data_IF_386286371531
#
_entry.id   IF_386286371531
#
_cell.length_a   1.000
_cell.length_b   1.000
_cell.length_c   1.000
_cell.angle_alpha   90.00
_cell.angle_beta   90.00
_cell.angle_gamma   90.00
#
_symmetry.space_group_name_H-M   'P 1'
#
loop_
_entity.id
_entity.type
_entity.pdbx_description
1 polymer ?
#
# COMPACT_ATOMS: atom_id res chain seq x y z
N UNK A 1 13.75 7.72 -21.71
CA UNK A 1 15.22 9.00 -21.87
C UNK A 1 14.80 9.97 -21.37
N UNK A 2 15.19 10.47 -20.80
CA UNK A 2 15.14 12.54 -20.55
C UNK A 2 16.26 13.08 -21.40
N UNK A 3 16.08 13.86 -21.74
CA UNK A 3 16.92 14.66 -22.55
C UNK A 3 18.27 13.83 -23.34
N UNK A 4 18.05 12.89 -24.10
CA UNK A 4 18.77 11.87 -24.58
C UNK A 4 19.46 10.44 -23.86
N UNK A 5 19.23 10.60 -22.19
CA UNK A 5 19.95 10.20 -21.37
C UNK A 5 19.21 9.30 -21.16
N UNK A 6 19.61 7.55 -20.91
CA UNK A 6 19.19 6.47 -20.35
C UNK A 6 19.26 6.72 -18.97
N UNK A 7 18.05 6.45 -18.02
CA UNK A 7 17.94 6.43 -16.35
C UNK A 7 18.14 4.92 -15.95
N UNK A 8 18.77 4.87 -15.22
CA UNK A 8 19.17 3.80 -14.24
C UNK A 8 19.16 3.80 -12.33
N UNK A 9 18.30 3.54 -12.12
CA UNK A 9 18.20 3.34 -10.61
C UNK A 9 17.87 1.71 -10.23
N UNK A 10 18.36 1.86 -8.73
CA UNK A 10 18.83 0.81 -8.17
C UNK A 10 17.96 1.27 -7.01
N UNK A 11 17.08 0.30 -6.30
CA UNK A 11 16.49 0.72 -4.37
C UNK A 11 17.01 0.13 -3.54
N UNK A 12 17.06 0.43 -2.16
CA UNK A 12 17.21 -0.45 -0.97
C UNK A 12 16.36 -0.71 -0.19
N UNK A 13 16.00 -1.28 -0.13
CA UNK A 13 14.63 -1.06 1.37
C UNK A 13 14.14 -1.75 1.99
N UNK A 14 14.56 -1.02 3.26
CA UNK A 14 14.09 -1.84 4.45
C UNK A 14 13.00 -1.70 5.08
N UNK A 15 12.82 -3.03 6.19
CA UNK A 15 11.40 -2.99 6.50
C UNK A 15 11.86 -3.38 7.94
N UNK A 16 10.98 -3.03 9.23
CA UNK A 16 11.32 -3.37 10.30
C UNK A 16 10.28 -4.62 10.22
N UNK A 17 10.66 -6.08 10.93
CA UNK A 17 9.58 -6.91 10.73
C UNK A 17 9.00 -7.18 11.95
N UNK A 18 7.47 -7.24 12.07
CA UNK A 18 6.38 -7.04 13.25
C UNK A 18 6.78 -7.86 14.44
N UNK A 19 7.58 -8.37 15.06
CA UNK A 19 7.68 -9.68 15.54
C UNK A 19 7.21 -9.52 17.12
N UNK A 20 7.06 -10.14 17.60
CA UNK A 20 7.30 -9.96 19.34
C UNK A 20 7.85 -9.35 19.89
N UNK A 21 9.15 -9.91 19.86
CA UNK A 21 10.61 -9.56 20.36
C UNK A 21 11.36 -8.93 19.40
N UNK A 22 12.48 -8.24 19.69
CA UNK A 22 13.64 -8.34 19.02
C UNK A 22 14.05 -9.37 18.68
N UNK A 23 15.08 -8.42 17.47
CA UNK A 23 16.12 -10.45 16.45
C UNK A 23 17.11 -11.29 17.59
N UNK A 24 17.64 -10.53 18.88
CA UNK A 24 18.16 -11.39 19.62
C UNK A 24 18.37 -10.89 20.99
N UNK A 25 17.29 -10.70 21.17
CA UNK A 25 16.76 -10.52 22.82
C UNK A 25 15.42 -10.46 22.79
N UNK A 26 15.11 -10.73 23.94
CA UNK A 26 13.77 -10.64 24.41
C UNK A 26 12.82 -9.45 24.92
N UNK A 27 13.19 -8.64 24.40
CA UNK A 27 12.66 -6.89 24.64
C UNK A 27 11.31 -6.76 23.72
N UNK A 28 10.26 -6.31 24.06
CA UNK A 28 9.54 -5.97 23.41
C UNK A 28 9.61 -5.08 22.15
N UNK A 29 9.32 -5.57 20.97
CA UNK A 29 9.50 -5.23 19.81
C UNK A 29 7.90 -4.00 19.39
N UNK A 30 8.15 -3.14 20.06
CA UNK A 30 6.35 -1.75 19.61
C UNK A 30 7.34 -0.48 19.86
N UNK A 31 6.69 0.00 18.57
CA UNK A 31 6.73 1.56 18.41
C UNK A 31 5.97 2.55 19.64
N UNK A 32 6.43 3.53 19.60
CA UNK A 32 5.66 4.82 20.18
C UNK A 32 5.71 4.18 21.83
N UNK A 33 6.88 3.56 22.29
CA UNK A 33 6.91 3.18 24.21
C UNK A 33 7.65 4.09 24.49
N UNK A 34 7.89 4.38 25.81
CA UNK A 34 8.61 5.71 26.37
C UNK A 34 10.12 5.42 26.09
N UNK A 35 10.79 6.68 26.26
CA UNK A 35 12.01 6.31 25.99
C UNK A 35 12.84 5.33 26.34
N UNK A 36 13.76 4.94 25.76
CA UNK A 36 14.53 3.49 26.25
C UNK A 36 14.02 2.78 27.50
N UNK A 37 12.92 2.43 27.11
CA UNK A 37 11.84 1.26 28.22
C UNK A 37 12.09 0.43 27.66
N UNK A 38 12.23 -0.47 26.02
CA UNK A 38 12.62 -1.21 25.89
C UNK A 38 14.37 -1.33 25.43
N UNK A 39 15.08 -1.59 26.22
CA UNK A 39 16.64 -1.94 26.82
C UNK A 39 16.85 -2.79 27.22
N UNK A 40 17.18 -3.85 27.13
CA UNK A 40 18.41 -4.97 27.97
C UNK A 40 19.75 -4.61 27.60
N UNK A 41 20.80 -5.63 28.31
CA UNK A 41 21.96 -5.46 28.41
C UNK A 41 22.60 -5.99 27.13
N UNK A 42 21.46 -7.17 26.55
CA UNK A 42 22.44 -7.61 25.07
C UNK A 42 21.96 -6.04 23.86
N UNK A 43 20.64 -6.30 23.84
CA UNK A 43 20.36 -5.02 22.66
C UNK A 43 21.50 -3.74 23.43
N UNK A 44 21.72 -3.44 24.12
CA UNK A 44 22.89 -2.31 24.76
C UNK A 44 24.18 -2.86 24.47
N UNK A 45 24.42 -4.47 24.03
CA UNK A 45 25.29 -4.42 23.65
C UNK A 45 26.98 -4.33 25.20
N UNK A 46 26.11 -4.56 26.61
CA UNK A 46 27.09 -4.53 27.45
C UNK A 46 27.62 -6.00 27.50
N UNK A 47 29.00 -5.42 27.98
CA UNK A 47 30.27 -7.20 28.02
C UNK A 47 29.59 -8.07 28.52
N UNK A 48 30.21 -9.02 28.57
CA UNK A 48 29.27 -10.18 28.86
C UNK A 48 27.66 -10.83 28.10
N UNK A 49 27.39 -10.15 27.43
CA UNK A 49 26.22 -10.23 27.28
C UNK A 49 26.13 -11.49 25.47
N UNK A 50 25.45 -12.55 25.54
CA UNK A 50 25.08 -13.30 23.91
C UNK A 50 23.98 -12.30 23.79
N UNK A 51 23.74 -12.82 21.90
CA UNK A 51 22.64 -12.42 21.28
C UNK A 51 22.37 -14.08 20.86
N UNK A 52 20.87 -13.67 20.82
CA UNK A 52 19.75 -15.21 20.35
C UNK A 52 19.07 -14.99 19.27
N UNK A 53 19.06 -15.13 18.35
CA UNK A 53 18.09 -14.91 16.94
C UNK A 53 17.08 -15.47 17.49
N UNK A 54 16.19 -14.88 16.64
CA UNK A 54 14.59 -15.14 16.62
C UNK A 54 14.30 -15.45 15.50
N UNK A 55 14.03 -16.99 15.95
CA UNK A 55 13.29 -17.96 14.66
C UNK A 55 12.45 -16.98 13.36
N UNK A 56 11.49 -16.46 14.25
CA UNK A 56 10.51 -16.09 13.58
C UNK A 56 11.01 -14.76 12.37
N UNK A 57 12.24 -14.06 13.05
CA UNK A 57 12.28 -13.30 11.99
C UNK A 57 12.87 -14.38 10.38
N UNK A 58 13.79 -15.26 10.76
CA UNK A 58 14.10 -16.36 9.67
C UNK A 58 13.15 -16.70 8.74
N UNK A 59 11.63 -17.01 9.54
CA UNK A 59 10.49 -17.25 8.97
C UNK A 59 10.18 -16.23 7.78
N UNK A 60 9.99 -15.06 8.46
CA UNK A 60 9.39 -13.70 7.57
C UNK A 60 10.33 -13.59 6.62
N UNK A 61 11.71 -13.30 7.04
CA UNK A 61 12.26 -13.13 5.52
C UNK A 61 12.58 -14.61 4.12
N UNK A 62 12.56 -15.27 4.75
CA UNK A 62 12.21 -16.68 3.97
C UNK A 62 10.21 -16.00 2.99
N UNK A 63 9.91 -16.11 3.70
CA UNK A 63 8.55 -15.70 3.11
C UNK A 63 8.67 -14.70 2.12
N UNK A 64 9.48 -13.55 2.62
CA UNK A 64 9.47 -12.12 1.56
C UNK A 64 10.31 -13.02 0.15
N UNK A 65 11.66 -14.02 0.99
CA UNK A 65 11.98 -14.35 -0.24
C UNK A 65 11.13 -15.20 -2.09
N UNK A 66 10.40 -15.92 -1.14
CA UNK A 66 9.77 -16.77 -1.64
C UNK A 66 9.00 -16.06 -2.45
N UNK A 67 7.71 -15.04 -2.14
CA UNK A 67 6.81 -13.64 -2.41
C UNK A 67 7.75 -12.90 -3.72
N UNK A 68 8.91 -13.29 -3.40
CA UNK A 68 10.09 -12.16 -4.52
C UNK A 68 10.74 -13.32 -5.78
N UNK A 69 10.57 -14.38 -5.13
CA UNK A 69 10.96 -15.97 -6.20
C UNK A 69 12.45 -15.82 -6.31
N UNK A 70 13.10 -15.16 -4.47
CA UNK A 70 14.21 -15.77 -4.17
C UNK A 70 14.80 -16.52 -4.03
N UNK A 71 15.58 -17.17 -4.57
CA UNK A 71 16.76 -18.63 -4.28
C UNK A 71 16.86 -18.29 -2.43
N UNK A 72 16.68 -19.17 -1.17
CA UNK A 72 16.91 -19.31 -0.32
C UNK A 72 18.03 -20.09 -0.04
N UNK A 73 18.91 -19.38 1.24
CA UNK A 73 19.92 -20.01 1.46
C UNK A 73 19.87 -20.75 2.72
N UNK A 74 19.32 -22.36 2.17
CA UNK A 74 19.12 -22.86 3.62
C UNK A 74 20.71 -22.77 4.96
N UNK A 75 21.79 -22.55 4.34
CA UNK A 75 22.83 -22.17 5.06
C UNK A 75 23.41 -21.15 5.52
N UNK A 76 23.19 -20.17 6.08
CA UNK A 76 23.90 -18.77 6.01
C UNK A 76 24.55 -18.32 7.69
N UNK A 77 25.46 -17.26 6.74
CA UNK A 77 25.46 -17.06 8.93
C UNK A 77 25.11 -15.24 8.65
N UNK A 78 25.54 -14.68 10.15
CA UNK A 78 25.67 -13.10 10.17
C UNK A 78 27.20 -12.79 10.47
N UNK A 79 27.01 -11.75 10.00
CA UNK A 79 28.37 -11.14 10.28
C UNK A 79 28.02 -9.26 10.65
N UNK A 80 29.33 -9.55 11.64
CA UNK A 80 29.36 -7.90 12.17
C UNK A 80 30.20 -6.12 11.03
N UNK A 81 29.28 -5.83 10.98
CA UNK A 81 29.12 -4.40 9.92
C UNK A 81 30.01 -3.66 10.95
N UNK A 82 31.25 -3.22 11.20
CA UNK A 82 31.74 -2.21 11.77
C UNK A 82 31.81 -0.96 11.60
N UNK A 83 30.80 0.04 12.50
CA UNK A 83 31.30 1.59 12.12
C UNK A 83 30.66 1.84 13.50
N UNK A 84 31.46 3.45 13.44
CA UNK A 84 31.04 3.60 15.09
C UNK A 84 29.70 4.93 14.89
N UNK A 85 28.89 4.81 15.63
CA UNK A 85 27.50 5.64 15.59
C UNK A 85 27.42 6.02 17.29
N UNK A 86 26.59 7.22 17.34
CA UNK A 86 26.05 7.31 18.76
C UNK A 86 24.83 6.35 18.86
N UNK A 87 23.86 6.22 17.93
CA UNK A 87 22.63 5.03 18.51
C UNK A 87 23.32 3.55 18.09
N UNK A 88 24.50 3.32 18.00
CA UNK A 88 24.93 1.80 17.74
C UNK A 88 25.94 1.74 18.86
N UNK A 89 25.21 1.60 19.85
CA UNK A 89 25.72 0.99 21.31
C UNK A 89 26.72 -0.26 21.19
N UNK A 90 27.14 -1.10 19.98
CA UNK A 90 27.84 -1.79 20.41
C UNK A 90 29.25 -1.57 19.75
N UNK A 91 29.19 -0.58 18.63
CA UNK A 91 29.64 -0.20 17.86
C UNK A 91 29.94 -1.16 16.34
N UNK A 92 28.95 -2.08 16.08
CA UNK A 92 28.86 -2.56 15.04
C UNK A 92 27.42 -3.05 15.12
N UNK A 93 27.01 -3.37 13.68
CA UNK A 93 25.69 -4.23 13.39
C UNK A 93 25.72 -5.21 12.52
N UNK A 94 24.89 -5.95 13.40
CA UNK A 94 24.76 -7.84 13.46
C UNK A 94 23.97 -7.68 11.94
N UNK A 95 24.79 -8.02 10.97
CA UNK A 95 24.09 -8.05 9.40
C UNK A 95 24.42 -9.62 8.71
N UNK A 96 24.26 -9.44 7.11
CA UNK A 96 24.68 -10.51 6.19
C UNK A 96 25.76 -10.03 5.01
N UNK A 97 26.77 -10.34 5.26
CA UNK A 97 27.27 -9.63 4.19
C UNK A 97 27.61 -10.80 2.90
N UNK A 98 28.35 -11.83 3.46
CA UNK A 98 28.69 -12.73 1.80
C UNK A 98 27.80 -13.85 1.78
N UNK A 99 27.25 -14.14 2.55
CA UNK A 99 26.17 -15.45 2.11
C UNK A 99 23.90 -14.80 3.00
N UNK A 100 23.93 -14.10 2.35
CA UNK A 100 22.45 -13.77 2.31
C UNK A 100 21.45 -14.83 2.47
N UNK A 101 20.71 -14.43 3.25
CA UNK A 101 19.62 -16.05 3.53
C UNK A 101 18.74 -16.02 2.32
N UNK A 102 18.16 -14.50 1.75
CA UNK A 102 17.42 -15.34 0.16
C UNK A 102 18.52 -14.17 -0.67
N UNK A 103 19.04 -14.98 -1.74
CA UNK A 103 19.48 -14.84 -2.70
C UNK A 103 19.06 -14.43 -4.03
N UNK A 104 19.12 -14.16 -5.10
CA UNK A 104 18.95 -13.79 -6.56
C UNK A 104 17.42 -13.93 -6.65
N UNK A 105 16.58 -13.10 -7.06
CA UNK A 105 15.21 -13.07 -7.52
C UNK A 105 14.47 -12.17 -8.25
N UNK A 106 13.58 -12.01 -8.07
CA UNK A 106 12.43 -10.90 -9.11
C UNK A 106 11.50 -10.21 -8.34
N UNK A 107 10.52 -9.43 -9.29
CA UNK A 107 9.37 -8.91 -8.64
C UNK A 107 9.06 -8.65 -10.16
N UNK A 108 7.45 -8.69 -10.46
CA UNK A 108 6.96 -8.23 -11.67
C UNK A 108 6.35 -7.01 -11.41
N UNK A 109 6.05 -5.78 -11.88
CA UNK A 109 5.35 -4.86 -11.59
C UNK A 109 4.92 -3.98 -12.52
N UNK A 110 3.59 -3.38 -12.51
CA UNK A 110 3.10 -3.34 -13.62
C UNK A 110 2.45 -1.79 -13.45
N UNK A 111 3.17 -1.55 -14.81
CA UNK A 111 3.65 -0.04 -15.27
C UNK A 111 3.01 0.30 -16.23
N UNK A 112 1.52 1.68 -16.19
CA UNK A 112 0.59 1.95 -17.15
C UNK A 112 0.17 0.48 -18.13
N UNK A 113 -0.26 -0.23 -17.14
CA UNK A 113 -0.74 -1.62 -17.95
C UNK A 113 0.35 -2.58 -18.79
N UNK A 114 1.62 -2.31 -18.30
CA UNK A 114 2.43 -3.59 -18.81
C UNK A 114 2.90 -3.96 -17.82
N UNK A 115 3.72 -4.94 -17.76
CA UNK A 115 4.55 -5.52 -17.51
C UNK A 115 5.87 -5.64 -16.79
N UNK A 116 6.60 -5.36 -15.64
CA UNK A 116 8.16 -5.11 -15.97
C UNK A 116 8.33 -6.13 -14.83
N UNK A 117 9.71 -6.22 -15.26
CA UNK A 117 10.58 -7.72 -14.14
C UNK A 117 11.61 -6.88 -13.47
N UNK A 118 11.59 -6.57 -12.33
CA UNK A 118 12.87 -5.84 -11.71
C UNK A 118 13.34 -6.70 -10.98
N UNK A 119 14.63 -7.03 -11.42
CA UNK A 119 15.62 -8.22 -10.54
C UNK A 119 15.77 -8.05 -9.24
N UNK A 120 16.01 -8.97 -7.92
CA UNK A 120 16.52 -8.63 -6.64
C UNK A 120 17.63 -9.38 -6.66
N UNK A 121 18.78 -8.66 -6.31
CA UNK A 121 20.20 -9.20 -5.98
C UNK A 121 20.15 -9.70 -4.38
N UNK A 122 19.27 -9.76 -3.42
CA UNK A 122 19.32 -10.44 -1.98
C UNK A 122 18.02 -9.56 -1.28
N UNK A 123 18.00 -10.43 -0.06
CA UNK A 123 17.42 -10.11 1.02
C UNK A 123 18.01 -10.85 2.19
N UNK A 124 17.95 -9.81 3.01
CA UNK A 124 19.14 -10.22 4.33
C UNK A 124 18.31 -10.07 5.48
N UNK A 125 18.82 -10.24 6.44
CA UNK A 125 18.35 -9.97 7.55
C UNK A 125 19.49 -9.34 8.45
N UNK A 126 19.13 -7.86 9.23
CA UNK A 126 19.72 -7.50 10.34
C UNK A 126 19.10 -6.97 11.57
N UNK A 127 19.75 -5.70 12.21
CA UNK A 127 19.24 -5.39 13.10
C UNK A 127 19.15 -4.16 12.96
N UNK A 128 18.31 -3.01 13.87
CA UNK A 128 18.24 -1.84 12.94
C UNK A 128 18.93 -0.99 14.51
N UNK A 129 19.44 -0.24 14.40
CA UNK A 129 19.93 1.03 15.23
C UNK A 129 18.99 1.97 16.19
N UNK A 130 19.62 2.71 17.26
CA UNK A 130 18.88 3.42 17.59
C UNK A 130 18.32 4.61 16.91
N UNK A 131 18.06 5.41 17.72
CA UNK A 131 17.79 7.14 17.54
C UNK A 131 18.06 7.84 18.38
N UNK A 132 18.62 8.99 17.41
CA UNK A 132 19.13 10.36 17.54
C UNK A 132 17.77 11.22 17.72
N UNK A 133 17.38 12.23 18.48
CA UNK A 133 17.18 13.12 19.03
C UNK A 133 17.57 14.58 19.33
N UNK A 134 17.14 15.50 17.97
CA UNK A 134 17.75 16.23 18.54
C UNK A 134 16.52 17.15 18.86
N UNK A 135 17.45 18.01 20.32
CA UNK A 135 16.33 18.78 21.77
C UNK A 135 16.55 20.15 21.22
N UNK A 136 15.61 21.08 21.16
CA UNK A 136 15.75 22.57 21.46
C UNK A 136 15.69 23.03 22.67
N UNK A 137 16.06 22.42 23.40
CA UNK A 137 15.88 22.41 24.57
C UNK A 137 17.26 22.51 25.40
N UNK A 138 18.48 21.52 24.65
CA UNK A 138 19.76 21.45 25.23
C UNK A 138 20.19 21.35 23.85
N UNK A 139 21.17 22.57 23.86
CA UNK A 139 22.10 23.12 22.49
C UNK A 139 23.31 22.41 22.51
N UNK A 140 23.57 22.01 21.65
CA UNK A 140 25.39 21.08 21.19
C UNK A 140 25.23 19.82 21.87
N UNK A 141 23.85 19.01 21.88
CA UNK A 141 23.74 17.62 22.89
C UNK A 141 22.46 16.84 21.55
N UNK A 142 22.92 15.64 21.80
CA UNK A 142 21.89 14.54 20.83
C UNK A 142 21.95 13.71 21.66
N UNK A 143 20.57 13.43 21.80
CA UNK A 143 19.50 12.63 22.92
C UNK A 143 19.13 11.43 21.50
N UNK A 144 19.79 9.87 22.82
CA UNK A 144 19.93 8.71 22.14
C UNK A 144 18.64 7.97 22.66
N UNK A 145 17.88 7.20 21.85
CA UNK A 145 16.81 6.63 21.90
C UNK A 145 16.92 5.33 21.39
N UNK A 146 17.09 4.62 22.44
CA UNK A 146 17.54 2.75 22.30
C UNK A 146 16.38 2.12 21.73
N UNK A 147 15.32 2.28 22.03
CA UNK A 147 14.46 1.47 21.91
C UNK A 147 14.24 0.80 20.71
N UNK A 148 14.88 1.53 19.74
CA UNK A 148 14.60 0.61 18.31
C UNK A 148 15.90 -0.39 18.00
N UNK A 149 16.65 -0.25 19.02
CA UNK A 149 18.23 -0.90 18.70
C UNK A 149 17.63 -2.59 18.55
N UNK A 150 18.05 -3.21 17.80
CA UNK A 150 17.88 -4.74 17.69
C UNK A 150 16.36 -4.92 17.53
N UNK A 151 15.52 -3.82 16.88
CA UNK A 151 14.41 -4.39 16.22
C UNK A 151 14.90 -5.12 15.25
N UNK A 152 14.17 -6.19 14.48
CA UNK A 152 14.41 -6.95 12.95
C UNK A 152 13.97 -6.49 12.05
N UNK A 153 14.91 -6.44 11.25
CA UNK A 153 15.08 -5.47 10.22
C UNK A 153 15.41 -6.84 8.41
N UNK A 154 14.30 -6.47 7.41
CA UNK A 154 15.21 -7.17 6.38
C UNK A 154 15.70 -5.92 5.40
N UNK A 155 16.81 -5.93 4.69
CA UNK A 155 17.00 -5.14 3.62
C UNK A 155 16.88 -5.73 2.12
N UNK A 156 16.05 -5.58 1.49
CA UNK A 156 15.82 -5.93 -0.13
C UNK A 156 16.13 -4.95 -0.99
N UNK A 157 17.45 -5.26 -1.79
CA UNK A 157 18.39 -5.26 -2.73
C UNK A 157 18.09 -5.24 -4.26
N UNK A 158 17.14 -4.27 -5.02
CA UNK A 158 16.73 -4.34 -6.47
C UNK A 158 18.46 -4.55 -7.26
N UNK A 159 18.09 -5.12 -8.48
CA UNK A 159 19.15 -4.57 -9.18
C UNK A 159 19.02 -3.35 -9.73
N UNK A 160 19.58 -2.35 -10.48
CA UNK A 160 19.70 -1.84 -10.89
C UNK A 160 18.76 -1.38 -12.41
N UNK A 161 17.40 -1.85 -12.16
CA UNK A 161 16.41 -2.11 -13.36
C UNK A 161 15.59 -1.04 -13.97
N UNK A 162 14.85 -0.10 -13.08
CA UNK A 162 14.44 0.28 -13.18
C UNK A 162 14.81 1.88 -14.08
N UNK A 163 13.56 1.95 -14.95
CA UNK A 163 14.51 3.45 -15.74
C UNK A 163 13.70 4.72 -15.58
N UNK A 164 12.68 4.60 -15.12
CA UNK A 164 11.88 5.89 -14.29
C UNK A 164 11.59 6.31 -12.74
N UNK A 165 11.09 7.26 -12.20
CA UNK A 165 10.71 7.60 -10.91
C UNK A 165 9.39 7.05 -10.95
N UNK A 166 8.52 6.63 -11.97
CA UNK A 166 7.29 6.24 -12.07
C UNK A 166 7.62 4.58 -11.56
N UNK A 167 8.50 4.00 -12.40
CA UNK A 167 8.48 2.73 -12.35
C UNK A 167 9.16 2.55 -10.68
N UNK A 168 10.34 3.20 -10.55
CA UNK A 168 10.70 3.22 -8.84
C UNK A 168 9.26 3.46 -7.85
N UNK A 169 8.33 4.51 -8.22
CA UNK A 169 7.19 3.95 -6.80
C UNK A 169 6.36 2.77 -7.54
N UNK A 170 6.09 2.53 -8.39
CA UNK A 170 5.43 0.89 -8.47
C UNK A 170 5.55 0.24 -7.98
N UNK A 171 7.32 -0.26 -7.79
CA UNK A 171 8.33 -1.06 -7.46
C UNK A 171 8.03 -0.82 -5.91
N UNK A 172 7.83 0.25 -5.07
CA UNK A 172 7.88 0.66 -3.63
C UNK A 172 6.38 0.43 -3.36
N UNK A 173 5.71 0.53 -3.84
CA UNK A 173 4.23 0.40 -3.56
C UNK A 173 3.79 -0.94 -3.43
N UNK A 174 4.41 -1.95 -4.89
CA UNK A 174 4.77 -3.53 -4.91
C UNK A 174 4.87 -4.36 -3.68
N UNK A 175 5.98 -3.70 -3.29
CA UNK A 175 6.98 -4.33 -1.89
C UNK A 175 6.17 -4.09 -0.58
N UNK A 176 5.53 -2.65 -0.63
CA UNK A 176 4.61 -2.52 0.66
C UNK A 176 3.59 -3.23 0.75
N UNK A 177 3.20 -3.47 -0.47
CA UNK A 177 1.80 -4.50 -0.32
C UNK A 177 1.89 -5.87 -0.83
N UNK A 178 2.97 -6.40 -0.91
CA UNK A 178 3.43 -7.87 -0.72
C UNK A 178 3.42 -7.58 1.14
N UNK A 179 4.73 -6.92 1.70
CA UNK A 179 4.53 -6.92 3.15
C UNK A 179 3.78 -7.15 3.89
N UNK A 180 2.53 -6.57 3.55
CA UNK A 180 1.41 -6.12 4.02
C UNK A 180 0.27 -7.62 3.61
N UNK A 181 0.61 -7.94 2.92
CA UNK A 181 -0.12 -9.55 2.59
C UNK A 181 0.54 -10.73 3.53
N UNK A 182 2.47 -10.11 3.37
CA UNK A 182 2.35 -11.57 4.11
C UNK A 182 2.33 -10.92 5.85
N UNK A 183 1.59 -10.56 6.02
CA UNK A 183 1.63 -9.78 7.50
C UNK A 183 2.94 -9.77 8.12
N UNK A 184 3.92 -8.92 7.76
CA UNK A 184 5.66 -9.30 8.23
C UNK A 184 5.76 -7.92 8.38
N UNK A 185 5.19 -6.50 8.52
CA UNK A 185 5.20 -5.42 8.18
C UNK A 185 4.12 -4.53 8.10
N UNK A 186 3.91 -3.56 8.41
CA UNK A 186 2.61 -2.32 8.63
C UNK A 186 3.24 -1.49 7.70
N UNK A 187 4.43 -1.90 7.13
CA UNK A 187 4.68 -0.61 6.16
C UNK A 187 4.46 0.82 6.21
N UNK A 188 4.62 1.32 7.54
CA UNK A 188 4.01 2.49 8.31
C UNK A 188 5.53 3.77 8.09
N UNK A 189 5.82 4.52 7.32
CA UNK A 189 7.03 5.39 6.43
C UNK A 189 7.39 6.45 7.76
N UNK A 190 6.05 7.15 8.04
CA UNK A 190 6.07 7.86 9.23
C UNK A 190 6.19 8.16 10.50
N UNK A 191 6.18 5.98 10.79
CA UNK A 191 6.83 5.25 12.27
C UNK A 191 8.56 4.86 11.81
N UNK A 192 8.97 4.58 10.46
CA UNK A 192 10.06 4.22 9.88
C UNK A 192 10.46 2.74 9.96
N UNK A 193 9.11 2.13 10.27
CA UNK A 193 9.05 0.51 9.72
C UNK A 193 8.83 0.18 8.10
N UNK A 194 9.08 1.14 6.78
CA UNK A 194 9.80 1.20 5.89
C UNK A 194 10.43 2.35 5.64
N UNK A 195 11.64 2.21 5.20
CA UNK A 195 12.78 3.30 4.53
C UNK A 195 13.19 3.05 2.89
N UNK A 196 13.58 3.88 2.23
CA UNK A 196 14.27 3.20 1.27
C UNK A 196 15.30 4.32 1.03
N UNK A 197 16.83 4.03 0.37
CA UNK A 197 17.77 4.88 -0.03
C UNK A 197 17.24 4.39 -1.88
N UNK A 198 17.89 5.20 -2.44
CA UNK A 198 17.55 5.25 -4.04
C UNK A 198 19.05 5.34 -4.42
N UNK A 199 19.56 4.48 -5.62
CA UNK A 199 20.61 4.95 -5.98
C UNK A 199 20.44 4.99 -7.89
N UNK A 200 20.93 6.44 -8.31
CA UNK A 200 20.60 6.81 -9.61
C UNK A 200 21.72 6.93 -10.49
N UNK A 201 21.61 7.11 -11.17
CA UNK A 201 22.77 7.18 -12.53
C UNK A 201 22.13 7.22 -13.77
N UNK A 202 23.02 8.22 -14.57
CA UNK A 202 22.46 8.33 -16.12
C UNK A 202 23.72 8.46 -17.00
N UNK A 203 23.32 7.76 -18.13
CA UNK A 203 24.14 7.47 -19.04
C UNK A 203 23.44 7.64 -20.54
N UNK A 204 24.62 7.86 -21.42
CA UNK A 204 24.23 7.82 -22.92
C UNK A 204 23.35 6.69 -23.30
N UNK A 205 22.66 6.52 -24.22
CA UNK A 205 22.84 4.94 -25.35
C UNK A 205 23.81 4.48 -25.68
N UNK A 206 23.96 3.04 -24.97
CA UNK A 206 25.13 2.47 -25.75
C UNK A 206 26.36 2.61 -25.04
N UNK A 207 26.52 3.63 -24.39
CA UNK A 207 27.63 4.17 -22.94
C UNK A 207 27.37 2.73 -21.83
N UNK A 208 28.44 2.65 -20.89
CA UNK A 208 28.38 1.61 -19.97
C UNK A 208 27.60 2.76 -18.55
N UNK A 209 27.27 2.58 -17.49
CA UNK A 209 25.94 3.01 -17.30
C UNK A 209 27.37 3.95 -16.19
N UNK A 210 26.72 5.53 -16.07
CA UNK A 210 27.53 5.98 -15.15
C UNK A 210 27.38 6.50 -13.88
N UNK A 211 28.18 7.32 -13.56
CA UNK A 211 28.40 7.21 -11.19
C UNK A 211 26.86 7.32 -10.88
N UNK A 212 26.90 6.71 -10.14
CA UNK A 212 25.82 6.39 -9.23
C UNK A 212 26.08 7.69 -8.12
N UNK A 213 24.59 8.40 -8.14
CA UNK A 213 24.70 9.44 -6.75
C UNK A 213 23.51 8.41 -5.29
N UNK A 214 23.57 8.27 -4.33
CA UNK A 214 23.09 7.08 -3.16
C UNK A 214 22.29 8.43 -2.63
N UNK A 215 20.69 8.51 -2.55
CA UNK A 215 19.72 9.41 -1.87
C UNK A 215 19.30 9.00 -0.91
N UNK A 216 19.09 9.46 0.52
CA UNK A 216 18.60 9.08 1.80
C UNK A 216 17.80 10.29 2.18
N UNK A 217 17.34 9.79 3.20
CA UNK A 217 16.42 10.31 4.04
C UNK A 217 15.42 11.01 3.18
N UNK A 218 14.32 9.61 2.55
CA UNK A 218 13.18 9.49 1.79
C UNK A 218 12.03 9.22 2.73
N UNK A 219 11.51 9.89 2.92
CA UNK A 219 10.62 9.89 3.61
C UNK A 219 8.88 9.73 3.41
N UNK A 220 9.03 9.65 2.13
CA UNK A 220 7.38 9.20 1.44
C UNK A 220 7.82 8.67 -0.11
N UNK A 221 7.04 7.99 -1.17
CA UNK A 221 7.31 7.25 -2.09
C UNK A 221 7.03 8.36 -2.74
N UNK A 222 6.36 9.40 -2.90
CA UNK A 222 6.32 10.48 -3.74
C UNK A 222 7.17 11.47 -3.43
N UNK A 223 8.56 11.75 -2.52
CA UNK A 223 9.30 12.14 -1.87
C UNK A 223 10.77 11.13 -3.02
N UNK A 224 10.33 10.29 -3.05
CA UNK A 224 11.30 9.49 -4.11
C UNK A 224 10.94 9.52 -5.16
N UNK A 225 10.16 9.53 -5.92
CA UNK A 225 10.00 10.22 -7.21
C UNK A 225 10.62 11.69 -7.64
N UNK A 226 10.29 12.76 -6.96
CA UNK A 226 10.71 14.19 -6.95
C UNK A 226 12.35 14.23 -6.77
N UNK A 227 12.94 13.18 -5.37
CA UNK A 227 14.33 13.08 -5.31
C UNK A 227 14.96 12.67 -6.65
N UNK A 228 14.24 11.37 -7.17
CA UNK A 228 14.76 10.74 -8.59
C UNK A 228 15.00 11.51 -9.51
N UNK A 229 13.87 12.37 -10.20
CA UNK A 229 13.83 13.33 -11.39
C UNK A 229 14.87 14.36 -10.99
N UNK A 230 14.40 14.91 -10.05
CA UNK A 230 15.88 16.06 -9.78
C UNK A 230 17.03 15.98 -9.60
N UNK A 231 17.36 14.22 -9.22
CA UNK A 231 18.40 14.01 -9.57
C UNK A 231 19.32 13.34 -10.64
N UNK A 232 18.23 12.97 -11.59
CA UNK A 232 18.19 12.89 -12.79
C UNK A 232 18.32 14.49 -13.42
N UNK A 233 18.07 15.20 -13.48
CA UNK A 233 17.75 16.15 -14.11
C UNK A 233 19.56 17.19 -13.69
N UNK A 234 19.68 17.10 -12.55
CA UNK A 234 21.06 17.60 -12.12
C UNK A 234 21.83 16.88 -12.42
N UNK A 235 21.76 15.52 -12.92
CA UNK A 235 23.38 14.53 -13.21
C UNK A 235 23.29 14.96 -15.17
N UNK A 236 22.27 14.97 -15.92
CA UNK A 236 22.17 15.82 -16.93
C UNK A 236 23.05 17.11 -16.98
N UNK A 237 22.39 17.90 -16.15
CA UNK A 237 23.41 19.27 -16.64
C UNK A 237 24.68 19.24 -16.09
N UNK A 238 25.07 18.79 -15.10
CA UNK A 238 26.19 18.37 -14.90
C UNK A 238 27.35 18.15 -15.91
N UNK A 239 26.63 16.88 -17.07
CA UNK A 239 27.24 16.05 -17.93
C UNK A 239 27.13 16.95 -19.18
N UNK A 240 26.26 17.55 -19.43
CA UNK A 240 25.80 18.99 -20.57
C UNK A 240 27.03 19.77 -20.26
N UNK A 241 27.36 20.25 -18.88
CA UNK A 241 28.33 21.14 -19.10
C UNK A 241 29.95 20.96 -19.30
N UNK A 242 30.00 19.82 -19.52
CA UNK A 242 31.52 18.87 -19.68
C UNK A 242 31.90 18.46 -18.42
N UNK A 243 31.31 18.39 -17.08
CA UNK A 243 31.60 18.26 -16.08
C UNK A 243 31.62 16.40 -15.98
N UNK A 244 31.79 16.05 -14.66
CA UNK A 244 32.20 14.88 -14.19
C UNK A 244 30.94 14.60 -12.90
N UNK A 245 30.41 13.41 -12.72
CA UNK A 245 29.21 13.16 -11.88
C UNK A 245 30.03 12.37 -10.80
N UNK A 246 30.54 12.81 -9.88
CA UNK A 246 30.67 12.24 -8.28
C UNK A 246 29.95 11.51 -7.59
N UNK A 247 30.61 10.04 -7.30
CA UNK A 247 30.10 9.24 -6.49
C UNK A 247 30.24 9.67 -5.08
N UNK A 248 28.74 9.86 -4.98
CA UNK A 248 28.40 10.57 -3.25
C UNK A 248 27.21 10.44 -2.54
N UNK A 249 27.39 9.99 -1.54
CA UNK A 249 25.66 9.91 -0.73
C UNK A 249 25.49 11.44 -0.44
N UNK A 250 23.50 11.60 -0.69
CA UNK A 250 22.81 13.12 -0.91
C UNK A 250 22.02 12.59 0.10
N UNK A 251 21.38 13.45 0.62
CA UNK A 251 20.29 13.61 1.78
C UNK A 251 19.01 14.49 0.66
N UNK A 252 17.72 13.98 0.60
CA UNK A 252 16.79 14.71 0.13
C UNK A 252 16.05 15.77 0.78
N UNK A 253 16.09 17.01 0.55
CA UNK A 253 15.57 17.74 1.70
C UNK A 253 14.29 18.38 0.94
N UNK A 254 13.00 17.82 1.29
CA UNK A 254 11.90 18.19 0.84
C UNK A 254 11.15 19.43 0.80
N UNK A 255 11.48 19.77 1.62
CA UNK A 255 11.28 21.36 2.18
C UNK A 255 11.77 22.44 0.75
N UNK A 256 13.08 22.04 0.38
CA UNK A 256 14.09 22.85 -0.67
C UNK A 256 13.68 21.93 -2.22
N UNK A 257 13.16 20.99 -2.01
CA UNK A 257 12.65 20.32 -3.81
C UNK A 257 14.41 20.05 -3.83
N UNK A 258 15.11 19.44 -3.20
CA UNK A 258 16.37 19.42 -3.46
C UNK A 258 17.07 18.32 -2.91
N UNK A 259 18.28 17.79 -3.98
CA UNK A 259 19.50 16.51 -2.93
C UNK A 259 20.57 17.65 -2.42
N UNK A 260 21.10 17.54 -1.39
CA UNK A 260 22.37 18.17 -0.51
C UNK A 260 22.95 17.22 -0.39
N UNK A 261 24.46 17.42 -0.61
CA UNK A 261 25.36 16.46 -0.52
C UNK A 261 25.79 15.82 1.16
N UNK A 262 26.12 14.96 1.37
CA UNK A 262 26.30 14.94 2.65
C UNK A 262 27.77 14.38 2.76
N UNK A 263 28.38 13.11 2.14
CA UNK A 263 30.01 12.95 1.93
C UNK A 263 30.09 12.54 0.93
N UNK A 264 31.55 12.52 0.13
CA UNK A 264 32.25 11.87 -0.91
C UNK A 264 32.60 10.37 -0.74
N UNK A 265 32.73 9.68 -1.83
CA UNK A 265 34.08 8.39 -1.61
C UNK A 265 35.04 8.51 -1.16
N UNK A 266 35.77 9.72 -0.81
CA UNK A 266 36.56 9.75 0.24
C UNK A 266 36.11 9.36 1.61
N UNK A 267 35.35 9.20 2.01
CA UNK A 267 35.29 8.88 3.01
C UNK A 267 33.94 7.50 3.35
N UNK A 268 34.29 7.42 1.96
CA UNK A 268 33.55 5.81 2.22
C UNK A 268 34.50 4.47 3.48
N UNK A 269 33.58 4.37 4.32
CA UNK A 269 33.63 3.56 4.84
C UNK A 269 34.25 1.83 4.78
N UNK A 270 35.56 1.55 5.46
CA UNK A 270 35.63 -0.08 5.06
C UNK A 270 35.15 -0.29 6.57
N UNK A 271 34.02 -1.48 6.41
CA UNK A 271 32.82 -1.88 7.54
C UNK A 271 33.89 -2.79 7.80
N UNK A 272 34.59 -3.41 7.41
CA UNK A 272 35.62 -4.59 8.10
C UNK A 272 34.97 -5.95 8.31
N UNK A 273 34.02 -6.05 7.42
CA UNK A 273 32.73 -7.15 7.95
C UNK A 273 33.77 -8.59 8.45
N UNK A 274 33.18 -9.26 9.25
CA UNK A 274 33.90 -10.50 9.68
C UNK A 274 32.51 -11.34 10.48
N UNK A 275 32.68 -12.75 10.37
CA UNK A 275 31.40 -13.55 11.26
C UNK A 275 30.85 -13.20 12.45
N UNK A 276 29.86 -12.90 12.31
CA UNK A 276 29.83 -12.58 14.43
C UNK A 276 29.86 -13.98 15.17
N UNK A 277 30.64 -14.15 16.06
CA UNK A 277 31.54 -15.35 16.58
C UNK A 277 29.78 -15.83 17.99
N UNK A 278 29.47 -14.91 17.99
CA UNK A 278 28.56 -15.39 19.04
C UNK A 278 27.13 -16.06 18.68
N UNK A 279 26.65 -15.93 17.22
CA UNK A 279 25.67 -16.54 16.76
C UNK A 279 25.93 -17.46 15.68
N UNK A 280 24.93 -18.81 15.91
CA UNK A 280 25.26 -20.17 15.39
C UNK A 280 25.16 -19.52 13.58
N UNK A 281 25.88 -20.86 12.71
CA UNK A 281 25.25 -20.63 11.66
C UNK A 281 23.82 -21.06 11.92
N UNK A 282 23.06 -20.24 10.90
CA UNK A 282 21.63 -20.76 10.51
C UNK A 282 21.64 -21.64 9.40
N UNK A 283 20.83 -22.67 10.28
CA UNK A 283 20.45 -23.93 8.95
C UNK A 283 18.59 -24.15 8.61
N UNK A 284 18.24 -24.09 8.14
CA UNK A 284 17.01 -24.12 7.77
C UNK A 284 16.70 -25.68 6.89
N UNK A 285 16.21 -26.35 7.30
CA UNK A 285 15.42 -27.49 6.37
C UNK A 285 14.50 -27.44 5.47
N UNK A 286 14.79 -28.08 4.48
CA UNK A 286 14.20 -28.38 3.06
C UNK A 286 12.72 -28.26 3.47
N UNK A 287 12.14 -28.66 4.30
CA UNK A 287 10.68 -29.21 4.75
C UNK A 287 9.81 -27.73 5.15
N UNK A 288 10.74 -26.70 5.86
CA UNK A 288 10.35 -25.87 6.55
C UNK A 288 10.54 -24.77 5.36
N UNK A 289 11.63 -24.54 4.75
CA UNK A 289 11.46 -23.57 3.28
C UNK A 289 9.95 -23.97 2.76
N UNK A 290 9.41 -25.85 2.28
CA UNK A 290 8.55 -25.50 1.61
C UNK A 290 7.34 -25.71 2.17
N UNK A 291 7.23 -25.59 4.03
CA UNK A 291 5.90 -25.20 4.41
C UNK A 291 5.59 -23.87 4.48
N UNK A 292 6.89 -23.01 4.40
CA UNK A 292 6.97 -21.12 4.57
C UNK A 292 6.19 -20.73 3.40
N UNK A 293 6.89 -21.77 2.05
CA UNK A 293 6.02 -21.31 0.87
C UNK A 293 4.71 -21.64 0.31
N UNK A 294 4.12 -22.85 0.98
CA UNK A 294 2.47 -22.97 0.93
C UNK A 294 1.88 -21.91 1.74
N UNK A 295 2.67 -21.17 2.72
CA UNK A 295 1.84 -20.05 3.63
C UNK A 295 1.95 -19.18 2.88
N UNK A 296 1.85 -18.83 1.43
CA UNK A 296 1.73 -17.36 1.15
C UNK A 296 0.82 -17.11 0.38
N UNK A 297 -0.15 -16.06 0.89
CA UNK A 297 -1.29 -16.20 0.18
C UNK A 297 -1.32 -15.84 -1.34
N UNK A 298 -2.62 -15.66 -2.05
CA UNK A 298 -2.09 -15.21 -3.28
C UNK A 298 -1.98 -13.36 -3.74
N UNK A 299 -1.05 -12.72 -3.74
CA UNK A 299 -0.27 -11.98 -4.25
C UNK A 299 -1.12 -10.82 -4.37
N UNK A 300 -0.70 -9.40 -4.36
CA UNK A 300 -1.69 -8.75 -5.36
C UNK A 300 -1.47 -8.36 -6.48
N UNK A 301 0.05 -8.87 -7.06
CA UNK A 301 -0.16 -8.50 -8.56
C UNK A 301 -0.82 -9.92 -9.67
N UNK A 302 -0.82 -10.68 -8.91
CA UNK A 302 -1.36 -12.04 -8.88
C UNK A 302 -2.89 -11.81 -8.96
N UNK A 303 -3.27 -11.07 -7.98
CA UNK A 303 -4.74 -11.24 -7.58
C UNK A 303 -5.37 -9.60 -8.84
N UNK A 304 -4.52 -8.65 -9.00
CA UNK A 304 -4.30 -7.30 -9.88
C UNK A 304 -4.95 -8.27 -11.31
N UNK A 305 -4.32 -9.50 -11.99
CA UNK A 305 -4.22 -10.16 -13.09
C UNK A 305 -5.72 -10.83 -13.20
N UNK A 306 -5.93 -11.82 -12.12
CA UNK A 306 -7.35 -11.91 -11.95
C UNK A 306 -8.15 -11.61 -11.84
N UNK A 307 -8.07 -10.52 -11.31
CA UNK A 307 -9.69 -9.14 -11.01
C UNK A 307 -9.79 -8.89 -12.52
N UNK A 308 -8.78 -8.58 -13.17
CA UNK A 308 -8.80 -8.26 -14.35
C UNK A 308 -9.52 -9.06 -15.70
N UNK A 309 -8.81 -10.12 -15.31
CA UNK A 309 -8.88 -11.40 -16.37
C UNK A 309 -10.56 -11.96 -15.93
N UNK A 310 -10.98 -12.47 -14.72
CA UNK A 310 -11.85 -12.94 -14.38
C UNK A 310 -13.20 -12.45 -14.45
N UNK A 311 -13.06 -11.60 -13.61
CA UNK A 311 -14.51 -10.20 -13.48
C UNK A 311 -14.24 -9.17 -14.35
N UNK A 312 -13.43 -9.15 -15.18
CA UNK A 312 -13.16 -7.52 -16.17
C UNK A 312 -13.30 -6.49 -15.37
N UNK A 313 -12.66 -5.96 -14.24
CA UNK A 313 -12.38 -5.34 -13.70
C UNK A 313 -11.41 -4.37 -14.80
N UNK A 314 -11.54 -2.82 -14.75
CA UNK A 314 -9.98 -2.21 -15.70
C UNK A 314 -8.93 -1.97 -14.81
N UNK A 315 -7.64 -2.01 -15.15
CA UNK A 315 -6.70 -2.17 -14.51
C UNK A 315 -6.83 -1.27 -12.94
N UNK A 316 -7.03 0.09 -13.22
CA UNK A 316 -7.23 0.52 -11.87
C UNK A 316 -7.72 0.46 -11.06
N UNK A 317 -9.07 -0.29 -10.94
CA UNK A 317 -9.85 -0.45 -10.12
C UNK A 317 -8.97 -1.66 -9.71
N UNK A 318 -8.69 -2.59 -10.49
CA UNK A 318 -7.94 -3.97 -9.84
C UNK A 318 -7.48 -3.48 -9.16
N UNK A 319 -6.32 -2.72 -9.08
CA UNK A 319 -4.79 -2.30 -8.33
C UNK A 319 -5.37 -1.43 -7.38
N UNK A 320 -6.33 -0.72 -7.13
CA UNK A 320 -6.47 -0.32 -5.93
C UNK A 320 -7.12 -0.99 -5.04
N UNK A 321 -7.52 -2.21 -5.73
CA UNK A 321 -8.36 -2.82 -4.64
C UNK A 321 -7.66 -4.28 -4.18
N UNK A 322 -6.57 -4.09 -5.32
CA UNK A 322 -5.94 -5.53 -4.90
C UNK A 322 -4.52 -4.91 -3.79
N UNK A 323 -4.10 -3.86 -3.78
CA UNK A 323 -3.21 -3.18 -3.04
C UNK A 323 -3.81 -2.81 -1.60
N UNK A 324 -5.05 -3.10 -1.43
CA UNK A 324 -5.20 -3.26 0.27
C UNK A 324 -5.57 -4.21 0.40
N UNK A 325 -4.95 -4.95 1.65
CA UNK A 325 -5.24 -6.36 1.97
C UNK A 325 -7.06 -6.86 1.92
N UNK A 326 -7.16 -5.53 2.51
CA UNK A 326 -9.08 -5.43 3.48
C UNK A 326 -9.88 -5.48 2.33
N UNK A 327 -9.71 -4.36 1.39
CA UNK A 327 -10.49 -4.22 0.64
C UNK A 327 -10.38 -5.48 -0.61
N UNK A 328 -9.10 -6.36 -0.95
CA UNK A 328 -9.36 -7.24 -1.54
C UNK A 328 -10.18 -8.41 -1.16
N UNK A 329 -10.05 -8.44 0.16
CA UNK A 329 -10.19 -9.62 1.25
C UNK A 329 -12.13 -9.44 1.25
N UNK A 330 -12.75 -7.65 1.27
CA UNK A 330 -14.10 -7.75 0.59
C UNK A 330 -14.24 -8.49 -0.24
N UNK A 331 -14.07 -7.89 -1.03
CA UNK A 331 -14.32 -8.08 -2.94
C UNK A 331 -13.83 -9.01 -2.66
N UNK A 332 -13.11 -10.12 -2.80
CA UNK A 332 -13.19 -11.90 -3.12
C UNK A 332 -14.05 -12.54 -2.56
N UNK A 333 -14.62 -12.13 -1.03
CA UNK A 333 -15.62 -12.43 0.15
C UNK A 333 -17.03 -12.38 -0.78
N UNK A 334 -17.24 -11.12 -1.83
CA UNK A 334 -18.48 -10.70 -2.18
C UNK A 334 -18.33 -11.82 -3.24
N UNK A 335 -17.51 -11.83 -3.94
CA UNK A 335 -17.39 -12.16 -5.36
C UNK A 335 -17.26 -13.93 -5.20
N UNK A 336 -17.07 -14.32 -4.14
CA UNK A 336 -17.10 -15.92 -3.73
C UNK A 336 -18.73 -16.23 -3.55
N UNK A 337 -19.27 -15.42 -3.64
CA UNK A 337 -20.88 -15.36 -3.27
C UNK A 337 -21.44 -15.72 -4.21
N UNK A 338 -21.53 -15.43 -5.98
CA UNK A 338 -21.22 -15.79 -7.49
C UNK A 338 -23.08 -15.35 -7.32
N UNK A 339 -23.41 -14.11 -6.82
CA UNK A 339 -24.81 -13.79 -6.82
C UNK A 339 -24.28 -12.49 -7.85
N UNK A 340 -23.76 -11.15 -8.32
CA UNK A 340 -23.66 -10.08 -8.92
C UNK A 340 -22.50 -10.35 -9.64
N UNK A 341 -22.59 -9.39 -10.88
CA UNK A 341 -21.26 -8.92 -11.25
C UNK A 341 -20.57 -7.92 -10.73
N UNK A 342 -19.14 -8.11 -10.69
CA UNK A 342 -18.41 -7.22 -10.00
C UNK A 342 -18.69 -5.81 -9.85
N UNK A 343 -18.96 -5.39 -11.30
CA UNK A 343 -19.49 -3.81 -11.50
C UNK A 343 -20.25 -3.35 -10.05
N UNK A 344 -21.20 -4.15 -9.62
CA UNK A 344 -22.01 -4.32 -8.58
C UNK A 344 -21.19 -3.87 -7.32
N UNK A 345 -20.40 -3.98 -7.05
CA UNK A 345 -19.85 -4.71 -5.63
C UNK A 345 -18.23 -3.27 -5.99
N UNK A 346 -18.01 -3.21 -6.63
CA UNK A 346 -16.98 -2.01 -7.30
C UNK A 346 -17.73 -0.57 -6.89
N UNK A 347 -18.60 -0.35 -7.38
CA UNK A 347 -19.31 0.77 -7.43
C UNK A 347 -19.64 1.18 -5.94
N UNK A 348 -19.78 0.51 -4.55
CA UNK A 348 -19.58 0.86 -3.36
C UNK A 348 -18.31 0.64 -2.77
N UNK A 349 -17.41 0.00 -2.94
CA UNK A 349 -16.10 -0.29 -2.66
C UNK A 349 -15.43 0.98 -2.76
N UNK A 350 -15.14 1.26 -4.10
CA UNK A 350 -14.43 2.14 -4.57
C UNK A 350 -14.92 3.65 -4.68
N UNK A 351 -16.53 3.52 -4.55
CA UNK A 351 -17.11 5.62 -4.13
C UNK A 351 -16.86 5.37 -2.99
N UNK A 352 -18.58 4.84 -2.80
CA UNK A 352 -19.02 5.56 -1.35
C UNK A 352 -18.13 5.26 0.11
N UNK A 353 -17.49 3.71 0.05
CA UNK A 353 -16.56 3.23 1.04
C UNK A 353 -15.49 4.30 1.16
N UNK A 354 -14.46 4.45 -0.46
CA UNK A 354 -13.29 4.91 -0.06
C UNK A 354 -13.37 6.43 0.20
N UNK A 355 -14.62 7.18 0.07
CA UNK A 355 -15.15 8.15 0.01
C UNK A 355 -15.36 8.82 1.45
N UNK A 356 -15.98 7.51 1.98
CA UNK A 356 -16.26 7.50 4.06
C UNK A 356 -14.98 7.76 4.43
N UNK A 357 -13.58 6.70 4.13
CA UNK A 357 -12.70 6.26 4.60
C UNK A 357 -11.79 7.69 4.49
N UNK A 358 -11.72 8.05 3.52
CA UNK A 358 -11.00 9.17 3.26
C UNK A 358 -11.48 10.43 3.85
N UNK A 359 -12.95 10.49 3.73
CA UNK A 359 -13.07 11.63 4.89
C UNK A 359 -13.32 11.83 6.32
N UNK A 360 -13.17 10.30 7.35
CA UNK A 360 -13.64 10.11 8.43
C UNK A 360 -11.82 9.67 9.05
N UNK A 361 -10.64 9.36 8.15
CA UNK A 361 -9.28 8.73 8.30
C UNK A 361 -9.34 7.31 8.91
N UNK A 362 -10.74 6.76 8.81
CA UNK A 362 -11.18 5.40 9.40
C UNK A 362 -10.65 4.45 8.18
N UNK A 363 -10.41 3.21 8.47
CA UNK A 363 -10.30 1.86 7.77
C UNK A 363 -11.09 1.17 7.56
N UNK A 364 -10.88 -0.16 6.78
CA UNK A 364 -12.08 -0.53 6.05
C UNK A 364 -12.67 -1.57 7.52
N UNK A 365 -11.50 -2.01 8.40
CA UNK A 365 -11.67 -2.52 9.85
C UNK A 365 -11.87 -2.03 11.05
N UNK A 366 -11.96 -0.56 10.84
CA UNK A 366 -12.67 0.76 11.95
C UNK A 366 -14.24 0.24 11.48
N UNK A 367 -14.97 0.03 10.65
CA UNK A 367 -15.74 -0.17 10.28
C UNK A 367 -16.69 -1.53 10.50
N UNK A 368 -18.20 -1.45 10.37
CA UNK A 368 -19.41 -2.98 10.45
C UNK A 368 -19.54 -3.28 9.21
N UNK A 369 -19.08 -2.96 8.48
CA UNK A 369 -19.32 -3.44 7.31
C UNK A 369 -18.51 -5.04 6.67
N UNK A 370 -19.83 -5.70 6.07
CA UNK A 370 -19.26 -7.39 5.70
C UNK A 370 -19.81 -7.44 4.58
N UNK A 371 -19.21 -8.74 3.73
CA UNK A 371 -19.46 -8.60 2.48
C UNK A 371 -20.99 -9.34 2.52
N UNK A 372 -21.71 -10.21 3.33
CA UNK A 372 -23.12 -10.46 3.61
C UNK A 372 -24.03 -9.34 3.57
N UNK A 373 -23.29 -8.25 4.09
CA UNK A 373 -24.62 -7.17 4.09
C UNK A 373 -24.30 -5.93 3.07
N UNK A 374 -22.83 -5.98 2.88
CA UNK A 374 -22.96 -5.18 1.56
C UNK A 374 -23.63 -6.27 0.17
N UNK A 375 -23.85 -7.69 0.18
CA UNK A 375 -24.09 -8.39 -0.82
C UNK A 375 -25.73 -8.27 -0.48
N UNK A 376 -26.06 -8.41 0.43
CA UNK A 376 -27.77 -8.06 0.63
C UNK A 376 -28.09 -6.71 0.05
N UNK A 377 -27.15 -5.64 0.60
CA UNK A 377 -27.70 -4.41 0.00
C UNK A 377 -28.18 -4.28 -1.65
N UNK A 378 -26.43 -4.63 -2.05
CA UNK A 378 -26.87 -5.21 -3.91
C UNK A 378 -28.48 -6.02 -3.74
N UNK A 379 -28.19 -6.73 -3.45
CA UNK A 379 -29.55 -7.72 -3.65
C UNK A 379 -30.69 -6.47 -3.80
N UNK A 380 -31.37 -6.05 -2.59
CA UNK A 380 -31.54 -4.99 -2.52
C UNK A 380 -32.37 -4.21 -3.85
N UNK A 381 -31.10 -3.56 -4.37
CA UNK A 381 -30.97 -2.43 -4.96
C UNK A 381 -31.14 -3.20 -6.46
N UNK A 382 -30.55 -4.21 -6.71
CA UNK A 382 -31.16 -5.20 -8.39
C UNK A 382 -32.71 -5.49 -8.22
N UNK A 383 -33.20 -6.14 -7.15
CA UNK A 383 -34.56 -6.56 -7.10
C UNK A 383 -35.44 -4.95 -6.70
N UNK A 384 -34.96 -4.10 -6.81
CA UNK A 384 -35.61 -2.71 -6.77
C UNK A 384 -36.20 -2.65 -5.78
N UNK A 385 -36.10 -3.45 -4.40
CA UNK A 385 -37.15 -2.87 -2.88
C UNK A 385 -36.40 -1.85 -2.76
N UNK A 386 -34.90 -1.20 -3.28
CA UNK A 386 -34.93 0.38 -2.68
C UNK A 386 -34.59 1.15 -3.77
N UNK A 387 -34.33 2.25 -3.48
CA UNK A 387 -33.89 2.91 -5.22
C UNK A 387 -31.59 3.02 -4.31
N UNK A 388 -31.39 3.57 -5.30
CA UNK A 388 -29.92 4.11 -5.26
C UNK A 388 -29.90 4.86 -4.02
N UNK A 389 -30.48 5.72 -3.87
CA UNK A 389 -30.80 6.74 -3.20
C UNK A 389 -30.60 6.47 -1.82
N UNK A 390 -31.67 5.60 -1.15
CA UNK A 390 -32.24 4.57 0.01
C UNK A 390 -31.06 3.76 0.14
N UNK A 391 -30.39 2.95 -1.20
CA UNK A 391 -28.94 2.25 -0.73
C UNK A 391 -28.18 3.02 -0.14
N UNK A 392 -27.38 4.63 -0.56
CA UNK A 392 -26.57 4.90 0.39
C UNK A 392 -26.92 5.26 1.89
N UNK A 393 -28.01 5.36 2.10
CA UNK A 393 -28.54 5.56 3.56
C UNK A 393 -28.04 4.40 4.51
N UNK A 394 -28.80 2.91 3.79
CA UNK A 394 -28.81 2.02 4.13
C UNK A 394 -26.94 1.52 4.35
N UNK A 395 -26.03 1.69 3.28
CA UNK A 395 -24.76 1.96 3.34
C UNK A 395 -24.10 2.83 4.30
N UNK A 396 -24.49 4.10 4.75
CA UNK A 396 -23.92 4.54 5.67
C UNK A 396 -24.38 4.36 7.39
N UNK A 397 -25.63 3.66 7.19
CA UNK A 397 -25.97 2.76 8.53
C UNK A 397 -24.93 1.35 9.15
N UNK A 398 -24.79 0.43 7.74
CA UNK A 398 -23.81 -0.22 7.61
C UNK A 398 -22.33 -0.43 8.31
N UNK A 399 -21.80 1.22 8.35
CA UNK A 399 -20.89 1.15 8.24
C UNK A 399 -20.40 1.59 9.86
N UNK A 400 -21.13 1.94 10.49
CA UNK A 400 -21.33 2.19 11.79
C UNK A 400 -21.99 1.42 12.79
N UNK A 401 -22.83 0.66 12.01
CA UNK A 401 -23.45 -0.63 12.59
C UNK A 401 -23.47 -1.83 12.34
N UNK A 402 -23.61 -2.81 13.05
CA UNK A 402 -23.80 -4.36 12.47
C UNK A 402 -25.51 -4.71 12.68
N UNK A 403 -26.26 -4.26 11.49
CA UNK A 403 -27.69 -4.20 11.42
C UNK A 403 -27.45 -5.52 10.18
N UNK A 404 -28.76 -6.16 9.95
CA UNK A 404 -29.13 -6.57 8.98
C UNK A 404 -30.07 -5.36 7.61
N UNK A 405 -29.52 -4.95 6.62
CA UNK A 405 -30.04 -4.55 5.41
C UNK A 405 -31.79 -4.49 5.19
N UNK A 406 -32.64 -5.46 5.44
CA UNK A 406 -34.38 -5.96 6.16
C UNK A 406 -34.73 -4.83 6.69
N UNK A 407 -33.63 -4.55 7.99
CA UNK A 407 -34.17 -3.66 9.41
C UNK A 407 -34.33 -2.50 9.20
N UNK A 408 -32.93 -1.96 8.57
CA UNK A 408 -32.62 -0.36 8.05
C UNK A 408 -33.63 -0.04 7.50
N UNK A 409 -34.18 -0.97 6.22
CA UNK A 409 -34.93 -0.42 5.18
C UNK A 409 -36.09 -0.51 6.18
N UNK A 410 -36.90 -1.14 7.08
CA UNK A 410 -38.11 -1.17 7.70
C UNK A 410 -38.11 0.15 8.53
N UNK A 411 -36.49 0.28 9.21
CA UNK A 411 -36.70 1.14 10.40
C UNK A 411 -37.04 2.66 9.40
N UNK A 412 -36.12 2.93 8.08
CA UNK A 412 -36.07 3.65 7.82
C UNK A 412 -37.11 4.40 6.65
N UNK A 413 -38.18 3.42 6.79
CA UNK A 413 -38.87 3.67 5.58
C UNK A 413 -38.42 3.75 4.62
N UNK A 414 -37.35 3.12 4.06
CA UNK A 414 -36.82 3.15 2.39
C UNK A 414 -37.56 2.50 1.17
N UNK A 415 -38.29 1.80 1.84
CA UNK A 415 -39.08 0.47 1.08
C UNK A 415 -39.50 0.85 -0.61
N UNK A 416 -39.43 0.65 -1.61
CA UNK A 416 -39.66 1.21 -2.71
C UNK A 416 -41.35 0.90 -2.92
N UNK A 417 -42.30 2.30 -3.36
CA UNK A 417 -43.71 1.34 -3.52
C UNK A 417 -43.86 1.27 -4.62
N UNK A 418 -44.25 -0.27 -4.85
CA UNK A 418 -44.26 -1.19 -5.88
C UNK A 418 -45.91 -1.25 -6.77
N UNK A 419 -46.76 -0.73 -5.28
CA UNK A 419 -47.92 -1.15 -6.02
C UNK A 419 -48.77 0.02 -6.83
N UNK A 420 -48.59 -0.60 -7.85
CA UNK A 420 -49.49 0.21 -9.64
C UNK A 420 -50.55 0.94 -8.93
N UNK A 421 -51.16 0.40 -8.74
CA UNK A 421 -52.70 1.54 -7.86
C UNK A 421 -52.37 2.83 -7.00
N UNK A 422 -51.32 2.65 -6.03
CA UNK A 422 -50.04 3.59 -5.31
C UNK A 422 -49.48 5.01 -6.49
N UNK A 423 -49.06 4.48 -7.12
CA UNK A 423 -48.21 4.83 -8.21
C UNK A 423 -49.15 5.84 -9.04
N UNK A 424 -50.20 5.11 -9.53
CA UNK A 424 -51.58 6.14 -10.39
C UNK A 424 -51.86 6.80 -9.80
N UNK A 425 -52.05 6.81 -8.77
CA UNK A 425 -52.82 8.30 -7.77
C UNK A 425 -51.57 9.36 -7.35
N UNK A 426 -50.49 8.55 -7.44
CA UNK A 426 -49.18 10.02 -7.38
C UNK A 426 -49.09 10.49 -8.77
N UNK A 427 -49.28 9.77 -9.96
CA UNK A 427 -49.11 9.99 -11.14
C UNK A 427 -50.19 10.54 -11.31
N UNK A 428 -51.72 10.51 -10.73
CA UNK A 428 -52.89 11.49 -11.67
C UNK A 428 -53.17 12.74 -10.94
N UNK A 429 -52.38 12.90 -9.37
CA UNK A 429 -52.66 14.12 -8.55
C UNK A 429 -50.75 14.93 -9.50
N UNK A 430 -50.05 14.20 -9.38
CA UNK A 430 -48.77 15.24 -10.25
C UNK A 430 -49.38 15.72 -11.76
N UNK A 431 -49.63 14.83 -12.40
CA UNK A 431 -50.45 15.58 -13.55
C UNK A 431 -51.16 16.30 -13.44
N UNK A 432 -52.00 16.54 -12.92
CA UNK A 432 -52.82 17.13 -12.45
C UNK A 432 -52.48 18.81 -11.97
N UNK A 433 -51.38 18.93 -11.28
CA UNK A 433 -51.23 20.17 -10.63
C UNK A 433 -49.84 20.57 -11.35
N UNK A 434 -49.58 20.00 -12.31
CA UNK A 434 -48.90 20.12 -13.76
C UNK A 434 -49.24 20.18 -15.43
N UNK A 435 -50.49 21.27 -15.17
CA UNK A 435 -51.18 20.78 -16.91
C UNK A 435 -50.21 21.70 -17.76
N UNK A 436 -49.54 22.96 -17.48
CA UNK A 436 -48.60 23.20 -18.58
C UNK A 436 -47.61 21.96 -18.82
N UNK A 437 -46.87 21.43 -18.29
CA UNK A 437 -45.60 20.75 -18.69
C UNK A 437 -46.69 19.41 -19.32
N UNK A 438 -47.67 18.80 -18.86
CA UNK A 438 -48.33 17.88 -19.77
C UNK A 438 -49.03 18.48 -21.00
N UNK A 439 -49.14 19.54 -21.36
CA UNK A 439 -49.32 20.46 -22.50
C UNK A 439 -48.05 19.73 -23.17
N UNK A 440 -47.03 21.08 -22.55
CA UNK A 440 -45.36 20.91 -23.84
C UNK A 440 -45.18 19.33 -24.05
N UNK A 441 -45.46 18.73 -23.31
CA UNK A 441 -45.14 17.19 -23.64
C UNK A 441 -46.31 16.57 -24.71
N UNK A 442 -47.24 16.84 -24.57
CA UNK A 442 -48.57 16.46 -25.61
C UNK A 442 -48.06 17.57 -27.23
N UNK A 443 -47.61 18.69 -27.12
CA UNK A 443 -47.51 19.24 -28.01
C UNK A 443 -45.83 19.22 -28.87
N UNK A 444 -45.62 17.87 -27.99
CA UNK A 444 -44.19 17.42 -28.70
C UNK A 444 -42.53 17.53 -27.97
N UNK A 445 -42.86 18.48 -26.89
CA UNK A 445 -41.67 18.28 -26.31
C UNK A 445 -41.05 17.34 -25.08
N UNK A 446 -40.57 16.77 -25.80
CA UNK A 446 -39.73 15.33 -24.84
C UNK A 446 -39.37 15.30 -23.52
N UNK A 447 -38.63 16.53 -23.63
CA UNK A 447 -38.18 16.37 -22.34
C UNK A 447 -39.44 16.96 -20.85
N UNK A 448 -40.38 16.86 -21.13
CA UNK A 448 -41.27 17.60 -20.23
C UNK A 448 -41.86 16.47 -19.54
N UNK A 449 -41.63 15.00 -20.03
CA UNK A 449 -41.35 14.49 -19.49
C UNK A 449 -40.88 13.78 -17.93
N UNK A 450 -39.42 14.15 -18.65
CA UNK A 450 -38.48 13.97 -17.23
C UNK A 450 -38.58 14.63 -16.55
N UNK A 451 -38.73 16.11 -16.22
CA UNK A 451 -40.16 17.15 -15.09
C UNK A 451 -41.03 16.55 -14.50
N UNK A 452 -42.01 15.57 -15.33
CA UNK A 452 -43.06 15.01 -14.72
C UNK A 452 -42.71 14.28 -13.87
N UNK A 453 -41.96 12.97 -14.67
CA UNK A 453 -41.24 11.86 -13.49
C UNK A 453 -40.92 12.56 -12.13
N UNK A 454 -40.02 13.36 -12.27
CA UNK A 454 -39.56 14.06 -11.36
C UNK A 454 -40.20 14.84 -10.02
N UNK A 455 -41.40 15.26 -10.48
CA UNK A 455 -42.41 15.85 -9.95
C UNK A 455 -42.99 14.53 -9.40
N UNK A 456 -43.14 13.50 -9.68
CA UNK A 456 -44.05 12.26 -9.30
C UNK A 456 -42.83 11.64 -8.05
N UNK A 457 -41.41 11.61 -8.49
CA UNK A 457 -40.68 11.28 -7.76
C UNK A 457 -40.10 12.12 -6.29
N UNK A 458 -40.30 13.92 -6.16
CA UNK A 458 -40.73 14.42 -5.27
C UNK A 458 -41.83 14.27 -4.15
N UNK A 459 -42.88 13.87 -5.02
CA UNK A 459 -43.98 13.65 -4.42
C UNK A 459 -44.18 12.33 -3.03
N UNK A 460 -43.71 11.39 -4.17
CA UNK A 460 -43.65 9.78 -3.43
C UNK A 460 -42.58 10.28 -2.43
N UNK A 461 -41.76 11.31 -1.88
CA UNK A 461 -39.92 11.57 -1.41
C UNK A 461 -39.31 10.52 -1.99
N UNK A 462 -39.01 9.88 -3.10
CA UNK A 462 -38.09 9.39 -3.28
C UNK A 462 -38.47 7.85 -3.69
N UNK A 463 -39.85 7.74 -3.00
CA UNK A 463 -39.64 6.11 -3.21
C UNK A 463 -40.38 5.01 -3.91
N UNK A 464 -41.35 5.96 -5.13
CA UNK A 464 -41.80 5.62 -6.10
C UNK A 464 -39.96 4.96 -7.05
N UNK A 465 -40.79 4.08 -7.94
CA UNK A 465 -40.09 3.25 -9.19
C UNK A 465 -39.84 4.17 -10.11
N UNK A 466 -38.60 4.82 -10.58
CA UNK A 466 -38.78 5.97 -11.81
C UNK A 466 -39.28 5.02 -12.96
N UNK A 467 -38.93 3.90 -13.44
CA UNK A 467 -39.02 2.90 -14.64
C UNK A 467 -40.52 3.17 -14.72
N UNK A 468 -41.21 1.88 -13.43
CA UNK A 468 -42.47 2.26 -13.71
C UNK A 468 -43.42 3.40 -13.33
N UNK A 469 -42.93 4.40 -13.08
CA UNK A 469 -43.57 5.78 -12.86
C UNK A 469 -43.58 6.51 -14.38
N UNK A 470 -42.45 6.28 -15.10
CA UNK A 470 -42.33 6.26 -16.60
C UNK A 470 -42.98 6.16 -17.42
N UNK A 471 -43.62 4.40 -17.43
CA UNK A 471 -44.31 3.70 -17.66
C UNK A 471 -45.89 4.69 -17.30
N UNK A 472 -46.02 4.28 -16.43
CA UNK A 472 -47.89 4.85 -15.96
C UNK A 472 -47.75 6.19 -16.56
N UNK A 473 -46.82 7.47 -16.36
CA UNK A 473 -46.90 8.89 -17.00
C UNK A 473 -47.32 8.54 -18.46
N UNK A 474 -46.51 7.49 -18.93
CA UNK A 474 -46.70 7.42 -20.82
C UNK A 474 -47.91 6.96 -20.86
N UNK A 475 -48.56 5.79 -19.97
CA UNK A 475 -49.74 5.12 -20.44
C UNK A 475 -51.05 6.40 -19.93
N UNK A 476 -50.79 7.52 -19.52
CA UNK A 476 -52.13 8.03 -18.89
C UNK A 476 -51.81 9.42 -20.20
N UNK A 477 -51.06 9.75 -20.71
CA UNK A 477 -50.84 10.76 -21.44
C UNK A 477 -50.70 10.59 -23.20
N UNK A 478 -51.13 9.28 -23.52
CA UNK A 478 -51.65 8.91 -24.74
C UNK A 478 -50.14 8.40 -25.51
#
# INVERSE_FOLDING_TARGET
MVKGYEVVIGLETHAELNTESKIYCDCKNQFGLEVNSQVCPICMGMPGTLPTLNEKVVDYAIRMGHALNCEINRVCKQDRKNYFYPDLPKAYQISQAEVPLCGKGYVDILVDGEERRIGITRIHIEEDAGKLLHSDKFHGVSLVDLNRCGVPLIEIVSEPDMRSSQEAKVYLETLKSILQYLGICDCKMQEGSIRCDVNVSVHKPGEPFGTRSEMKNVNSFSAAVRGIDYEVERQIAVLEAGGKVEQETRRWDDEKGMSIPMRSKEDAQDYRYFPEPDLLTIVVEQERVDELKKSIPELPNVKILRYVKKFGLNIKDATFIAESVSLAKLFDDCMAKDKFPAKCYTTWILGDLVKYMNATGKTLEDTKLTADNLTALVAAIEAKTISNAGGKKVFAVLLEEDKKVSDIIEEQGLAQVSDDSALEKIADEVLAANEKSVNDYKGGKTNALGYLVGQCMKASKGKANPGKMKEIILAKLG
#
